data_IF_697543329878
#
_entry.id   IF_697543329878
#
_cell.length_a   1.000
_cell.length_b   1.000
_cell.length_c   1.000
_cell.angle_alpha   90.00
_cell.angle_beta   90.00
_cell.angle_gamma   90.00
#
_symmetry.space_group_name_H-M   'P 1'
#
loop_
_entity.id
_entity.type
_entity.pdbx_description
1 polymer ?
#
# COMPACT_ATOMS: atom_id res chain seq x y z
N UNK A 1 3.16 1.11 13.15
CA UNK A 1 2.44 0.78 11.94
C UNK A 1 2.32 1.99 10.82
N UNK A 2 3.13 1.73 10.14
CA UNK A 2 4.03 2.43 8.89
C UNK A 2 2.65 2.33 7.62
N UNK A 3 1.33 2.80 8.10
CA UNK A 3 0.16 2.55 7.02
C UNK A 3 0.63 3.40 5.97
N UNK A 4 1.30 3.37 4.79
CA UNK A 4 1.56 4.30 3.45
C UNK A 4 1.88 3.14 2.64
N UNK A 5 0.28 2.99 1.69
CA UNK A 5 0.74 2.29 0.62
C UNK A 5 1.67 2.63 -0.64
N UNK A 6 2.44 2.04 -1.28
CA UNK A 6 3.60 2.54 -2.25
C UNK A 6 2.96 2.34 -3.17
N UNK A 7 3.41 3.69 -4.30
CA UNK A 7 2.33 3.80 -5.52
C UNK A 7 2.82 2.50 -6.36
N UNK A 8 3.35 1.28 -6.11
CA UNK A 8 3.43 0.20 -7.18
C UNK A 8 1.76 -0.50 -6.36
N UNK A 9 1.17 -0.54 -5.68
CA UNK A 9 0.30 -0.92 -4.94
C UNK A 9 -1.10 0.27 -5.06
N UNK A 10 -0.93 1.23 -5.93
CA UNK A 10 -2.12 2.26 -5.42
C UNK A 10 -2.77 1.60 -7.16
N UNK A 11 -3.74 1.24 -6.55
CA UNK A 11 -5.21 1.31 -7.98
C UNK A 11 -5.36 1.91 -8.46
N UNK A 12 -5.54 3.44 -8.02
CA UNK A 12 -5.66 4.46 -9.01
C UNK A 12 -4.35 4.89 -9.52
N UNK A 13 -3.68 4.89 -9.37
CA UNK A 13 -2.07 5.06 -10.29
C UNK A 13 -2.27 3.69 -11.45
N UNK A 14 -2.20 2.63 -11.26
CA UNK A 14 -2.38 1.69 -12.45
C UNK A 14 -4.03 1.97 -13.29
N UNK A 15 -4.78 2.03 -12.12
CA UNK A 15 -5.82 2.99 -12.69
C UNK A 15 -5.66 3.82 -14.61
N UNK A 16 -5.07 4.68 -13.81
CA UNK A 16 -4.77 5.91 -14.95
C UNK A 16 -3.74 4.97 -16.17
N UNK A 17 -3.08 4.48 -15.57
CA UNK A 17 -2.09 3.60 -16.75
C UNK A 17 -2.15 2.94 -17.38
N UNK A 18 -3.15 1.95 -16.78
CA UNK A 18 -4.04 0.88 -17.96
C UNK A 18 -5.01 1.86 -19.01
N UNK A 19 -6.02 2.97 -18.34
CA UNK A 19 -6.61 3.76 -18.94
C UNK A 19 -6.30 4.43 -20.15
N UNK A 20 -5.05 4.91 -19.78
CA UNK A 20 -4.21 5.50 -20.49
C UNK A 20 -3.80 5.33 -21.98
N UNK A 21 -3.09 4.16 -21.37
CA UNK A 21 -2.25 2.81 -22.57
C UNK A 21 -3.48 2.09 -23.49
N UNK A 22 -4.55 1.83 -22.98
CA UNK A 22 -5.70 1.65 -23.97
C UNK A 22 -6.84 2.44 -24.43
N UNK A 23 -7.00 3.83 -24.03
CA UNK A 23 -7.43 5.01 -25.09
C UNK A 23 -6.29 4.79 -26.08
N UNK A 24 -4.52 5.24 -25.79
CA UNK A 24 -3.92 5.10 -26.86
C UNK A 24 -4.19 4.26 -27.81
N UNK A 25 -4.17 2.52 -27.56
CA UNK A 25 -4.41 1.52 -28.46
C UNK A 25 -5.78 1.94 -29.00
N UNK A 26 -6.65 1.78 -28.73
CA UNK A 26 -7.91 2.15 -29.00
C UNK A 26 -8.57 2.88 -29.91
N UNK A 27 -7.74 4.01 -29.52
CA UNK A 27 -7.73 5.07 -30.21
C UNK A 27 -7.09 5.21 -31.93
N UNK A 28 -6.02 4.26 -31.73
CA UNK A 28 -4.79 4.13 -32.67
C UNK A 28 -5.81 3.06 -33.87
N UNK A 29 -6.43 2.17 -32.96
CA UNK A 29 -7.36 1.34 -33.71
C UNK A 29 -8.29 1.75 -34.54
N UNK A 30 -9.09 2.45 -34.25
CA UNK A 30 -9.93 3.04 -34.72
C UNK A 30 -9.43 4.25 -35.70
N UNK A 31 -8.28 4.82 -35.78
CA UNK A 31 -8.14 5.69 -36.83
C UNK A 31 -7.13 5.07 -38.06
N UNK A 32 -6.56 4.00 -37.80
CA UNK A 32 -6.16 3.00 -38.86
C UNK A 32 -7.26 2.22 -39.07
N UNK A 33 -8.28 1.81 -38.74
CA UNK A 33 -9.55 0.94 -39.16
C UNK A 33 -10.17 2.29 -40.37
N UNK A 34 -10.00 3.15 -39.96
CA UNK A 34 -11.33 3.94 -41.23
C UNK A 34 -9.87 5.14 -41.92
N UNK A 35 -8.66 4.74 -42.02
CA UNK A 35 -7.75 5.07 -42.96
C UNK A 35 -7.59 4.22 -43.71
N UNK A 36 -7.71 2.41 -43.34
CA UNK A 36 -7.93 0.99 -44.17
C UNK A 36 -9.19 1.31 -45.33
N UNK A 37 -10.45 1.40 -44.13
CA UNK A 37 -11.54 1.25 -44.74
C UNK A 37 -11.59 2.57 -46.07
N UNK A 38 -11.45 3.71 -45.83
CA UNK A 38 -11.75 4.83 -47.12
C UNK A 38 -10.28 4.79 -47.93
N UNK A 39 -9.40 4.12 -47.79
CA UNK A 39 -8.25 3.64 -48.78
C UNK A 39 -8.46 2.84 -49.28
N UNK A 40 -9.52 1.56 -48.94
CA UNK A 40 -10.29 0.21 -49.92
C UNK A 40 -11.18 0.44 -50.44
N UNK A 41 -11.88 1.69 -50.23
CA UNK A 41 -13.34 2.26 -50.91
C UNK A 41 -13.09 3.28 -51.71
N UNK A 42 -11.87 4.65 -51.40
CA UNK A 42 -11.77 5.29 -52.82
C UNK A 42 -11.13 4.52 -53.62
N UNK A 43 -9.72 3.42 -53.63
CA UNK A 43 -9.64 2.48 -54.52
C UNK A 43 -10.55 1.89 -55.53
N UNK A 44 -11.69 0.83 -55.09
CA UNK A 44 -12.67 0.43 -55.42
C UNK A 44 -13.59 1.11 -56.21
N UNK A 45 -14.09 2.68 -55.64
CA UNK A 45 -14.49 3.37 -56.26
C UNK A 45 -16.09 3.26 -55.83
N UNK A 46 -16.27 2.62 -54.78
CA UNK A 46 -17.28 2.63 -54.04
C UNK A 46 -17.92 3.51 -53.01
N UNK A 47 -16.95 4.08 -52.77
CA UNK A 47 -16.84 5.50 -51.50
C UNK A 47 -18.35 6.06 -51.33
N UNK A 48 -19.02 5.81 -50.57
CA UNK A 48 -20.67 6.62 -50.24
C UNK A 48 -20.02 8.04 -49.38
N UNK A 49 -20.96 8.71 -49.50
CA UNK A 49 -21.00 9.64 -48.20
C UNK A 49 -20.87 9.81 -46.83
N UNK A 50 -21.36 8.63 -46.71
CA UNK A 50 -21.23 7.95 -45.31
C UNK A 50 -19.64 7.71 -44.95
N UNK A 51 -19.12 6.84 -45.78
CA UNK A 51 -17.61 6.80 -45.56
C UNK A 51 -16.80 7.38 -45.04
N UNK A 52 -16.92 8.55 -46.11
CA UNK A 52 -16.30 10.17 -46.01
C UNK A 52 -16.48 10.74 -44.61
N UNK A 53 -17.62 11.23 -44.39
CA UNK A 53 -18.46 12.47 -43.66
C UNK A 53 -18.20 11.42 -41.98
N UNK A 54 -18.87 10.63 -41.86
CA UNK A 54 -18.84 9.56 -40.58
C UNK A 54 -17.18 9.13 -40.71
N UNK A 55 -16.55 8.72 -41.38
CA UNK A 55 -15.46 7.87 -41.32
C UNK A 55 -14.47 9.10 -40.92
N UNK A 56 -14.25 10.25 -41.34
CA UNK A 56 -13.71 11.35 -40.72
C UNK A 56 -13.81 11.67 -39.74
N UNK A 57 -15.22 11.58 -38.66
CA UNK A 57 -15.69 11.87 -37.96
C UNK A 57 -14.91 10.90 -36.75
N UNK A 58 -15.10 9.62 -37.09
CA UNK A 58 -14.79 8.64 -36.29
C UNK A 58 -13.24 8.83 -35.87
N UNK A 59 -12.54 8.50 -37.03
CA UNK A 59 -11.28 9.16 -37.36
C UNK A 59 -10.12 10.45 -35.87
N UNK A 60 -11.26 11.42 -36.33
CA UNK A 60 -10.49 12.37 -35.33
C UNK A 60 -11.41 12.06 -34.22
N UNK A 61 -12.13 11.46 -33.71
CA UNK A 61 -12.53 10.09 -31.96
C UNK A 61 -11.56 9.62 -31.71
N UNK A 62 -10.83 9.19 -33.12
CA UNK A 62 -9.67 8.21 -32.43
C UNK A 62 -8.48 8.94 -32.17
N UNK A 63 -8.30 10.31 -33.01
CA UNK A 63 -7.19 11.08 -32.84
C UNK A 63 -7.39 11.98 -31.17
N UNK A 64 -8.45 12.40 -30.96
CA UNK A 64 -8.82 12.59 -29.67
C UNK A 64 -8.30 11.75 -28.31
N UNK A 65 -8.84 10.12 -28.61
CA UNK A 65 -8.50 9.31 -27.81
C UNK A 65 -6.79 9.03 -27.57
N UNK A 66 -6.24 8.95 -28.89
CA UNK A 66 -4.74 8.88 -28.73
C UNK A 66 -3.81 10.26 -27.97
N UNK A 67 -4.61 11.51 -28.00
CA UNK A 67 -3.86 12.76 -27.09
C UNK A 67 -4.58 12.65 -25.84
N UNK A 68 -5.50 11.91 -25.56
CA UNK A 68 -6.17 11.95 -24.22
C UNK A 68 -5.31 10.87 -23.39
N UNK A 69 -4.98 10.15 -23.86
CA UNK A 69 -3.95 8.39 -23.61
C UNK A 69 -2.85 9.46 -23.69
N UNK A 70 -1.91 10.13 -24.17
CA UNK A 70 -0.46 10.85 -24.28
C UNK A 70 -0.29 11.60 -22.80
N UNK A 71 -1.67 12.19 -23.00
CA UNK A 71 -1.84 13.37 -21.72
C UNK A 71 -1.92 12.77 -20.27
N UNK A 72 -2.42 11.14 -20.45
CA UNK A 72 -2.89 10.28 -19.68
C UNK A 72 -1.30 9.60 -18.91
N UNK A 73 -0.56 9.53 -19.61
CA UNK A 73 0.84 8.90 -19.88
C UNK A 73 2.01 10.05 -19.31
N UNK A 74 1.29 10.74 -19.75
CA UNK A 74 2.49 11.88 -19.05
C UNK A 74 2.21 12.50 -17.51
N UNK A 75 0.55 12.43 -17.33
CA UNK A 75 0.48 13.16 -15.84
C UNK A 75 0.78 11.66 -15.35
N UNK A 76 0.84 10.05 -15.46
CA UNK A 76 1.11 9.03 -14.40
C UNK A 76 2.55 9.08 -14.13
N UNK A 77 4.09 9.64 -15.19
CA UNK A 77 5.12 9.72 -15.39
C UNK A 77 5.61 10.93 -14.46
N UNK A 78 4.82 11.84 -14.60
CA UNK A 78 4.55 13.14 -13.19
C UNK A 78 4.34 12.78 -11.92
N UNK A 79 3.38 12.03 -11.78
CA UNK A 79 3.26 11.56 -10.42
C UNK A 79 4.14 10.20 -9.87
N UNK A 80 4.77 9.42 -11.02
CA UNK A 80 5.89 8.53 -11.04
C UNK A 80 7.39 9.23 -10.09
N UNK A 81 7.37 10.60 -11.06
CA UNK A 81 8.99 11.62 -10.54
C UNK A 81 8.47 12.10 -9.15
N UNK A 82 7.17 12.72 -9.11
CA UNK A 82 7.24 13.27 -7.68
C UNK A 82 7.15 12.46 -6.69
N UNK A 83 6.90 11.01 -6.83
CA UNK A 83 6.71 10.41 -5.93
C UNK A 83 8.13 10.13 -5.40
N UNK A 84 9.39 10.26 -6.01
CA UNK A 84 10.66 9.89 -5.69
C UNK A 84 11.42 10.63 -5.11
N UNK A 85 11.03 11.83 -4.87
CA UNK A 85 11.23 12.63 -3.98
C UNK A 85 10.83 12.75 -2.37
N UNK A 86 9.80 11.82 -1.99
CA UNK A 86 9.03 11.04 -1.06
C UNK A 86 10.35 10.32 -0.07
N UNK A 87 10.53 11.08 1.32
CA UNK A 87 11.04 10.07 2.05
C UNK A 87 11.09 9.02 2.34
N UNK A 88 11.98 8.05 2.03
CA UNK A 88 11.62 6.39 2.56
C UNK A 88 11.80 6.06 3.90
N UNK A 89 11.68 5.65 4.47
CA UNK A 89 11.24 5.26 5.63
C UNK A 89 12.96 4.34 6.27
N UNK A 90 13.23 4.59 7.23
CA UNK A 90 14.59 3.77 7.40
C UNK A 90 13.99 2.23 6.91
N UNK A 91 14.93 1.39 6.25
CA UNK A 91 14.88 -0.16 6.48
C UNK A 91 15.39 -0.44 7.93
N UNK A 92 14.15 -0.98 9.17
CA UNK A 92 14.48 -1.53 9.73
C UNK A 92 15.21 -2.65 9.74
N UNK A 93 16.31 -3.17 9.96
CA UNK A 93 17.33 -4.31 9.73
C UNK A 93 17.53 -5.25 11.62
N UNK A 94 16.46 -5.51 11.16
CA UNK A 94 16.36 -7.01 11.82
C UNK A 94 17.10 -7.88 11.96
N UNK A 95 18.42 -7.82 12.87
CA UNK A 95 19.34 -9.03 13.28
C UNK A 95 18.73 -10.31 13.45
N UNK A 96 19.08 -11.04 12.87
CA UNK A 96 18.89 -12.64 12.72
C UNK A 96 18.97 -12.75 14.53
N UNK A 97 17.98 -13.41 14.89
CA UNK A 97 17.84 -13.95 16.30
C UNK A 97 18.49 -14.89 16.22
N UNK A 98 19.86 -14.74 16.70
CA UNK A 98 21.11 -16.20 16.91
C UNK A 98 20.62 -17.10 18.40
N UNK A 99 19.59 -18.32 18.05
CA UNK A 99 19.29 -18.57 18.31
C UNK A 99 20.47 -19.92 19.10
N UNK A 100 21.35 -19.83 18.74
CA UNK A 100 22.43 -20.83 19.04
C UNK A 100 23.16 -20.41 20.62
N UNK A 101 22.72 -18.80 20.63
CA UNK A 101 23.63 -18.04 21.93
C UNK A 101 22.66 -19.01 23.30
N UNK A 102 21.38 -19.58 23.08
CA UNK A 102 20.93 -19.79 24.41
C UNK A 102 20.93 -21.17 24.92
N UNK A 103 21.70 -21.60 24.59
CA UNK A 103 22.52 -23.03 24.84
C UNK A 103 23.89 -23.21 25.92
N UNK A 104 24.22 -21.79 26.41
CA UNK A 104 25.03 -22.12 27.41
C UNK A 104 25.23 -20.87 28.69
N UNK A 105 23.39 -20.97 29.44
CA UNK A 105 23.29 -20.21 30.69
C UNK A 105 22.49 -21.14 31.40
N UNK A 106 22.32 -22.55 31.04
CA UNK A 106 21.98 -23.70 32.10
C UNK A 106 22.53 -24.75 33.35
N UNK A 107 23.41 -23.55 33.61
CA UNK A 107 24.49 -24.10 34.57
C UNK A 107 24.34 -24.05 35.92
N UNK A 108 22.91 -23.07 36.41
CA UNK A 108 22.89 -22.63 38.02
C UNK A 108 21.48 -23.32 38.48
N UNK A 109 21.24 -24.37 39.39
CA UNK A 109 20.52 -25.27 40.03
C UNK A 109 20.65 -24.67 40.99
N UNK A 110 19.29 -24.37 41.90
CA UNK A 110 19.81 -24.22 43.04
C UNK A 110 20.03 -25.32 44.38
N UNK A 111 20.38 -25.33 44.93
CA UNK A 111 20.87 -26.33 46.17
C UNK A 111 19.50 -26.17 47.30
N UNK A 112 19.16 -27.62 47.55
CA UNK A 112 18.14 -27.71 48.71
C UNK A 112 19.00 -27.54 49.82
N UNK A 113 18.32 -26.78 50.84
CA UNK A 113 19.15 -27.10 52.21
C UNK A 113 17.97 -27.17 53.37
N UNK A 114 17.81 -28.75 53.63
CA UNK A 114 17.04 -29.79 54.65
C UNK A 114 16.81 -28.97 56.47
N UNK A 115 15.89 -28.98 56.76
CA UNK A 115 15.60 -27.75 57.55
C UNK A 115 16.13 -28.36 58.95
N UNK A 116 15.89 -28.01 60.10
CA UNK A 116 16.73 -28.27 61.78
C UNK A 116 16.05 -27.30 62.98
N UNK A 117 14.56 -27.42 63.41
CA UNK A 117 14.57 -26.84 64.50
C UNK A 117 14.38 -25.72 65.47
N UNK A 118 13.33 -25.35 66.15
CA UNK A 118 13.28 -24.08 67.28
C UNK A 118 13.39 -24.81 68.38
N UNK A 119 14.04 -23.08 69.21
CA UNK A 119 13.52 -22.94 70.25
C UNK A 119 13.45 -21.12 70.53
N UNK A 120 12.62 -20.56 71.26
CA UNK A 120 11.41 -20.69 71.99
C UNK A 120 11.13 -19.44 72.80
N UNK A 121 9.97 -18.94 72.97
CA UNK A 121 9.31 -17.74 73.40
C UNK A 121 9.24 -17.33 74.87
N UNK A 122 8.77 -16.30 75.72
CA UNK A 122 8.03 -15.25 74.74
C UNK A 122 8.21 -13.50 75.54
N UNK A 123 6.85 -12.57 75.20
CA UNK A 123 6.81 -11.75 76.46
C UNK A 123 6.93 -10.27 76.15
N UNK A 124 6.20 -9.40 76.36
CA UNK A 124 4.57 -8.99 76.63
C UNK A 124 3.79 -7.82 75.44
N UNK A 125 2.68 -8.52 75.52
CA UNK A 125 1.36 -7.74 75.32
C UNK A 125 1.59 -5.91 75.08
N UNK A 126 0.61 -4.87 74.61
CA UNK A 126 -0.09 -4.16 75.24
C UNK A 126 -0.79 -3.75 73.84
N UNK A 127 -1.79 -4.26 72.98
CA UNK A 127 -3.07 -3.35 72.39
C UNK A 127 -3.51 -2.19 73.06
N UNK A 128 -4.63 -1.14 72.52
CA UNK A 128 -5.00 -0.77 70.90
C UNK A 128 -5.47 0.75 71.75
N UNK A 129 -5.69 1.75 70.57
CA UNK A 129 -6.90 2.12 70.62
C UNK A 129 -7.68 2.66 69.11
N UNK A 130 -8.30 2.21 69.15
CA UNK A 130 -9.63 2.44 67.99
C UNK A 130 -10.34 3.75 67.97
N UNK A 131 -10.62 4.45 66.67
CA UNK A 131 -11.93 5.47 66.77
C UNK A 131 -11.80 6.05 65.24
N UNK A 132 -12.89 5.42 64.76
CA UNK A 132 -14.48 5.44 63.60
C UNK A 132 -13.81 6.50 62.99
N UNK A 133 -14.67 6.34 61.97
CA UNK A 133 -14.67 7.27 59.99
C UNK A 133 -16.00 7.44 60.57
N UNK A 134 -16.98 8.47 59.68
CA UNK A 134 -16.64 8.72 58.30
C UNK A 134 -17.02 9.88 57.54
N UNK A 135 -17.32 10.04 56.29
CA UNK A 135 -18.68 10.53 55.36
C UNK A 135 -17.94 10.97 54.46
N UNK A 136 -18.24 11.22 53.08
CA UNK A 136 -18.55 12.13 51.74
C UNK A 136 -19.58 13.11 52.05
N UNK A 137 -19.20 14.06 51.83
CA UNK A 137 -20.25 15.29 50.70
C UNK A 137 -19.34 16.42 50.22
N UNK A 138 -18.97 17.12 49.27
CA UNK A 138 -20.24 17.15 48.04
C UNK A 138 -20.09 18.25 47.19
#
# INVERSE_FOLDING_TARGET
>A
MSTRPRLIQSIPFWGLVVVSLATVAGGWFITTDKIASMTTTLTDGTATGVDVYVGQSVAQLGGILIGAGIVGILLALGIAAISTLRPQAPVEVVEPIDWDSEAETAADAPRPTEPAAADAEPAVDAEPVDAEAPVAAR
#
